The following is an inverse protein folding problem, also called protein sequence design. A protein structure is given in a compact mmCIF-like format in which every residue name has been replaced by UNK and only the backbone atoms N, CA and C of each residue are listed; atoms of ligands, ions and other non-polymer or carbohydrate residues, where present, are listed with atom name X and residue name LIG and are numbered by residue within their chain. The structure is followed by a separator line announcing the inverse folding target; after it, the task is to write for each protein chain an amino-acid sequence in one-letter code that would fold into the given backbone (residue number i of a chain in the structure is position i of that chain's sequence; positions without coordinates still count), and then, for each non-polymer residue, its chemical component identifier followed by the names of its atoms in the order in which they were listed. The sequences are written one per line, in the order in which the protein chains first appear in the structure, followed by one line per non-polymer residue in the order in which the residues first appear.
data_IF_792938386457
#
_entry.id   IF_792938386457
#
_cell.length_a   1.000
_cell.length_b   1.000
_cell.length_c   1.000
_cell.angle_alpha   90.00
_cell.angle_beta   90.00
_cell.angle_gamma   90.00
#
_symmetry.space_group_name_H-M   'P 1'
#
loop_
_entity.id
_entity.type
_entity.pdbx_description
1 polymer ?
#
# COMPACT_ATOMS: atom_id res chain seq x y z
N UNK A 1 8.51 -18.59 -19.22
CA UNK A 1 7.19 -17.56 -18.04
C UNK A 1 6.58 -18.67 -17.43
N UNK A 2 5.87 -19.88 -18.24
CA UNK A 2 5.37 -20.62 -16.64
C UNK A 2 6.16 -21.48 -16.04
N UNK A 3 7.35 -22.01 -16.48
CA UNK A 3 7.90 -21.93 -15.21
C UNK A 3 8.68 -21.18 -14.09
N UNK A 4 8.98 -20.46 -14.97
CA UNK A 4 9.47 -19.19 -13.79
C UNK A 4 8.01 -19.04 -12.68
N UNK A 5 6.63 -18.51 -13.47
CA UNK A 5 6.09 -18.28 -12.59
C UNK A 5 5.69 -19.62 -11.67
N UNK A 6 5.72 -20.66 -12.11
CA UNK A 6 5.28 -21.87 -11.06
C UNK A 6 6.29 -22.15 -10.15
N UNK A 7 7.37 -21.96 -10.62
CA UNK A 7 8.99 -22.10 -9.44
C UNK A 7 8.08 -20.72 -8.48
N UNK A 8 8.08 -19.39 -9.04
CA UNK A 8 7.50 -18.45 -7.87
C UNK A 8 6.81 -18.75 -6.72
N UNK A 9 5.40 -19.33 -7.51
CA UNK A 9 4.52 -19.79 -6.99
C UNK A 9 5.12 -20.65 -5.71
N UNK A 10 5.72 -21.95 -5.84
CA UNK A 10 6.02 -23.05 -4.93
C UNK A 10 7.20 -22.19 -4.20
N UNK A 11 7.87 -21.12 -4.42
CA UNK A 11 8.84 -20.57 -3.33
C UNK A 11 8.03 -19.61 -2.73
N UNK A 12 6.71 -19.64 -3.02
CA UNK A 12 5.92 -18.52 -2.34
C UNK A 12 5.08 -19.83 -0.59
N UNK A 13 4.86 -20.78 -0.92
CA UNK A 13 4.68 -21.46 0.04
C UNK A 13 4.90 -21.56 1.35
N UNK A 14 6.72 -22.11 1.18
CA UNK A 14 7.34 -21.60 2.17
C UNK A 14 7.38 -19.76 3.03
N UNK A 15 7.48 -19.18 2.65
CA UNK A 15 7.43 -17.92 2.17
C UNK A 15 6.02 -17.61 3.71
N UNK A 16 4.84 -17.80 2.73
CA UNK A 16 3.48 -17.86 3.37
C UNK A 16 3.46 -18.61 5.15
N UNK A 17 4.32 -19.62 5.07
CA UNK A 17 4.34 -20.56 6.43
C UNK A 17 5.05 -19.72 7.18
N UNK A 18 6.54 -19.35 7.08
CA UNK A 18 7.09 -18.67 7.60
C UNK A 18 6.80 -17.11 8.36
N UNK A 19 6.40 -16.92 7.21
CA UNK A 19 5.50 -15.43 7.35
C UNK A 19 4.17 -15.40 8.70
N UNK A 20 3.64 -16.56 8.74
CA UNK A 20 2.13 -16.88 9.61
C UNK A 20 3.02 -17.57 11.31
N UNK A 21 4.18 -18.39 11.10
CA UNK A 21 4.93 -18.39 12.37
C UNK A 21 5.39 -17.53 12.75
N UNK A 22 5.79 -16.17 12.30
CA UNK A 22 6.71 -15.27 12.41
C UNK A 22 5.22 -14.29 13.21
N UNK A 23 4.56 -14.23 12.18
CA UNK A 23 3.27 -12.98 12.75
C UNK A 23 2.53 -13.80 14.21
N UNK A 24 2.38 -14.97 14.42
CA UNK A 24 1.72 -15.84 15.17
C UNK A 24 2.48 -15.30 16.42
N UNK A 25 4.10 -15.36 16.11
CA UNK A 25 4.89 -15.36 17.47
C UNK A 25 4.62 -14.01 17.84
N UNK A 26 4.77 -12.44 16.93
CA UNK A 26 5.26 -11.52 17.56
C UNK A 26 3.54 -11.00 17.81
N UNK A 27 2.76 -11.60 17.98
CA UNK A 27 1.64 -11.24 18.37
C UNK A 27 1.61 -12.04 20.06
N UNK A 28 1.73 -13.12 19.81
CA UNK A 28 2.23 -13.82 21.15
C UNK A 28 2.95 -12.63 21.87
N UNK A 29 4.27 -12.17 21.42
CA UNK A 29 5.19 -11.26 21.87
C UNK A 29 4.28 -10.52 22.75
N UNK A 30 3.22 -9.66 22.22
CA UNK A 30 2.56 -8.61 22.57
C UNK A 30 2.34 -8.65 23.64
N UNK A 31 2.71 -7.40 24.90
CA UNK A 31 2.18 -7.51 26.34
C UNK A 31 0.57 -7.59 26.65
N UNK A 32 0.28 -8.03 27.49
CA UNK A 32 -1.08 -8.39 28.17
C UNK A 32 -1.50 -10.12 27.39
N UNK A 33 -2.91 -9.58 27.85
CA UNK A 33 -3.89 -11.03 27.80
C UNK A 33 -5.09 -10.77 26.71
N UNK A 34 -5.20 -11.18 25.57
CA UNK A 34 -6.33 -10.61 24.37
C UNK A 34 -7.71 -10.78 25.30
N UNK A 35 -8.00 -11.53 25.98
CA UNK A 35 -9.25 -11.28 26.60
C UNK A 35 -8.71 -9.81 28.18
N UNK A 36 -8.16 -8.92 28.15
CA UNK A 36 -7.61 -8.01 28.92
C UNK A 36 -9.00 -6.62 28.59
N UNK A 37 -9.25 -6.51 27.07
CA UNK A 37 -10.23 -5.54 26.92
C UNK A 37 -11.40 -6.27 26.77
N UNK A 38 -11.66 -6.90 27.66
CA UNK A 38 -13.16 -7.65 28.17
C UNK A 38 -13.65 -7.03 29.31
N UNK A 39 -12.74 -7.19 29.86
CA UNK A 39 -12.36 -6.95 31.49
C UNK A 39 -13.15 -5.91 31.91
N UNK A 40 -14.24 -5.59 32.70
CA UNK A 40 -15.15 -4.02 33.52
C UNK A 40 -15.11 -4.31 34.78
N UNK A 41 -15.04 -3.46 35.37
CA UNK A 41 -15.58 -3.51 36.78
C UNK A 41 -16.86 -4.70 37.12
N UNK A 42 -17.49 -4.97 36.32
CA UNK A 42 -18.62 -5.81 36.34
C UNK A 42 -18.53 -7.20 36.00
N UNK A 43 -17.41 -7.43 35.23
CA UNK A 43 -17.35 -8.96 34.47
C UNK A 43 -16.53 -9.77 35.63
N UNK A 44 -17.26 -11.25 35.65
CA UNK A 44 -17.20 -12.13 36.60
C UNK A 44 -15.51 -12.72 35.79
N UNK A 45 -14.65 -12.61 37.24
CA UNK A 45 -13.48 -13.60 36.77
C UNK A 45 -13.43 -14.80 36.38
N UNK A 46 -14.21 -15.24 36.44
CA UNK A 46 -14.78 -16.65 36.24
C UNK A 46 -15.19 -17.01 34.63
N UNK A 47 -16.12 -16.08 34.19
CA UNK A 47 -16.69 -15.93 32.87
C UNK A 47 -15.29 -15.53 31.99
N UNK A 48 -14.30 -14.72 32.04
CA UNK A 48 -12.77 -14.23 31.51
C UNK A 48 -12.09 -15.84 31.61
N UNK A 49 -11.95 -16.52 32.82
CA UNK A 49 -11.35 -17.60 32.85
C UNK A 49 -11.60 -19.02 31.95
N UNK A 50 -13.20 -18.43 32.09
CA UNK A 50 -13.89 -19.91 31.39
C UNK A 50 -13.48 -19.94 29.35
N UNK A 51 -13.38 -18.45 29.26
CA UNK A 51 -13.19 -17.18 27.81
C UNK A 51 -11.49 -17.95 27.30
N UNK A 52 -10.72 -17.70 28.62
CA UNK A 52 -9.14 -18.49 28.19
C UNK A 52 -9.27 -19.91 27.71
N UNK A 53 -9.98 -20.85 29.11
CA UNK A 53 -9.57 -21.97 28.44
C UNK A 53 -10.46 -22.45 27.46
N UNK A 54 -11.52 -21.97 26.90
CA UNK A 54 -11.72 -22.52 25.39
C UNK A 54 -11.85 -22.03 24.47
N UNK A 55 -10.83 -20.68 24.70
CA UNK A 55 -9.86 -20.15 23.46
C UNK A 55 -8.57 -20.98 22.87
N UNK A 56 -8.57 -21.99 24.28
CA UNK A 56 -6.73 -22.71 24.26
C UNK A 56 -5.70 -21.96 24.59
N UNK A 57 -6.03 -20.36 25.21
CA UNK A 57 -4.88 -19.66 25.79
C UNK A 57 -3.84 -20.54 26.39
N UNK A 58 -3.91 -21.72 27.34
CA UNK A 58 -3.28 -22.49 27.93
C UNK A 58 -2.54 -23.55 27.38
N UNK A 59 -3.02 -23.89 25.99
CA UNK A 59 -2.46 -24.96 25.20
C UNK A 59 -1.27 -24.36 24.80
N UNK A 60 -0.42 -25.37 24.80
CA UNK A 60 0.80 -25.18 23.97
C UNK A 60 1.27 -24.83 22.61
N UNK A 61 1.97 -23.30 22.66
CA UNK A 61 2.60 -22.98 21.42
C UNK A 61 2.05 -23.51 20.14
N UNK A 62 2.67 -25.06 19.60
CA UNK A 62 2.59 -25.24 18.31
C UNK A 62 1.12 -25.91 18.60
N UNK A 63 -0.03 -26.33 19.79
CA UNK A 63 -1.29 -26.62 19.30
C UNK A 63 -2.12 -25.03 18.85
N UNK A 64 -1.52 -23.87 19.84
CA UNK A 64 -2.39 -22.96 19.47
C UNK A 64 -2.41 -22.55 17.92
N UNK A 65 -0.71 -22.49 17.74
CA UNK A 65 -0.73 -22.21 16.32
C UNK A 65 -1.56 -22.90 15.16
N UNK A 66 -1.51 -24.27 15.31
CA UNK A 66 -2.01 -25.47 14.44
C UNK A 66 -3.92 -25.06 14.55
N UNK A 67 -4.24 -24.94 15.66
CA UNK A 67 -5.88 -24.41 15.96
C UNK A 67 -6.09 -22.63 15.25
N UNK A 68 -5.19 -22.35 15.33
CA UNK A 68 -5.49 -20.68 14.13
C UNK A 68 -5.10 -20.94 12.95
N UNK A 69 -3.67 -21.61 12.45
CA UNK A 69 -3.60 -21.91 11.09
C UNK A 69 -5.09 -22.42 10.00
N UNK A 70 -4.92 -23.38 10.79
CA UNK A 70 -6.40 -24.23 10.06
C UNK A 70 -7.68 -23.96 10.07
N UNK A 71 -7.84 -22.53 11.14
CA UNK A 71 -9.01 -21.75 10.83
C UNK A 71 -8.91 -20.98 9.98
N UNK A 72 -8.09 -20.57 9.74
CA UNK A 72 -7.37 -18.98 8.55
C UNK A 72 -7.05 -19.83 6.91
N UNK A 73 -7.14 -21.40 7.20
CA UNK A 73 -6.88 -20.92 5.66
C UNK A 73 -8.51 -21.84 5.10
N UNK A 74 -9.15 -22.04 6.06
CA UNK A 74 -10.04 -21.75 5.63
C UNK A 74 -11.57 -20.44 5.73
N UNK A 75 -10.73 -19.39 5.83
CA UNK A 75 -11.18 -18.22 5.95
C UNK A 75 -11.69 -17.37 7.13
N UNK A 76 -11.78 -18.48 8.11
CA UNK A 76 -11.89 -17.82 10.09
C UNK A 76 -11.20 -17.34 10.51
N UNK A 77 -10.81 -16.14 10.75
CA UNK A 77 -9.71 -15.60 11.39
C UNK A 77 -10.58 -15.28 12.93
N UNK A 78 -11.54 -15.52 13.07
CA UNK A 78 -12.21 -15.49 14.25
C UNK A 78 -13.19 -14.22 14.68
N UNK A 79 -13.71 -13.57 16.06
CA UNK A 79 -14.12 -12.67 16.26
C UNK A 79 -12.97 -11.82 16.81
N UNK A 80 -13.22 -10.73 16.49
CA UNK A 80 -12.92 -9.33 17.21
C UNK A 80 -12.99 -9.09 18.39
N UNK A 81 -11.73 -8.83 19.35
CA UNK A 81 -12.27 -8.31 20.95
C UNK A 81 -12.91 -7.48 21.12
N UNK A 82 -12.50 -6.12 20.23
CA UNK A 82 -12.44 -5.16 20.10
C UNK A 82 -13.42 -4.62 19.61
N UNK A 83 -14.32 -4.90 18.82
CA UNK A 83 -15.35 -5.02 17.30
C UNK A 83 -16.63 -5.49 18.09
N UNK A 84 -16.11 -6.99 18.88
CA UNK A 84 -16.99 -7.56 18.80
C UNK A 84 -17.61 -8.49 17.63
N UNK A 85 -17.32 -8.64 16.60
CA UNK A 85 -17.67 -8.95 15.41
C UNK A 85 -16.59 -9.74 14.28
N UNK A 86 -16.96 -10.36 13.61
CA UNK A 86 -16.22 -11.25 12.81
C UNK A 86 -15.18 -10.69 12.01
N UNK A 87 -14.05 -11.06 12.27
CA UNK A 87 -12.92 -10.15 11.48
C UNK A 87 -13.10 -10.18 9.89
N UNK A 88 -13.52 -11.65 9.52
CA UNK A 88 -13.40 -11.16 8.00
C UNK A 88 -14.21 -10.47 7.63
N UNK A 89 -15.45 -9.89 7.83
CA UNK A 89 -16.39 -9.00 8.06
C UNK A 89 -15.88 -7.71 7.97
N UNK A 90 -15.42 -7.60 9.13
CA UNK A 90 -14.84 -5.84 8.98
C UNK A 90 -13.66 -5.37 8.41
N UNK A 91 -12.71 -6.36 8.00
CA UNK A 91 -11.56 -6.34 7.01
C UNK A 91 -12.40 -6.16 5.84
N UNK A 92 -13.50 -7.13 5.58
CA UNK A 92 -14.17 -6.77 3.89
C UNK A 92 -14.81 -5.12 4.25
N UNK A 93 -15.13 -4.91 5.37
CA UNK A 93 -15.29 -3.51 5.15
C UNK A 93 -14.70 -2.36 5.03
N UNK A 94 -13.51 -2.32 5.37
CA UNK A 94 -12.57 -1.58 4.97
C UNK A 94 -11.30 -1.37 4.12
N UNK A 95 -11.13 -2.92 3.55
CA UNK A 95 -10.26 -2.97 1.92
C UNK A 95 -10.65 -2.23 1.09
N UNK A 96 -11.95 -2.24 0.44
CA UNK A 96 -12.70 -1.23 -0.17
C UNK A 96 -11.78 0.36 -0.10
N UNK A 97 -12.30 0.64 0.93
CA UNK A 97 -11.68 2.01 1.46
C UNK A 97 -9.96 2.36 0.98
N UNK A 98 -8.69 1.61 1.47
CA UNK A 98 -8.04 1.26 1.63
C UNK A 98 -7.78 0.82 -0.21
N UNK A 99 -8.21 -0.15 -0.86
CA UNK A 99 -8.19 0.25 -2.31
C UNK A 99 -8.17 1.51 -3.20
N UNK A 100 -9.51 2.53 -2.79
CA UNK A 100 -9.77 3.13 -3.18
C UNK A 100 -8.84 4.76 -3.28
N UNK A 101 -8.42 4.66 -1.99
CA UNK A 101 -7.64 5.66 -1.38
C UNK A 101 -5.97 5.31 -2.10
N UNK A 102 -5.76 4.28 -2.22
CA UNK A 102 -4.57 3.78 -2.75
C UNK A 102 -4.37 4.12 -4.53
N UNK A 103 -5.67 3.43 -4.99
CA UNK A 103 -5.93 3.79 -6.46
C UNK A 103 -5.45 4.89 -6.86
N UNK A 104 -6.44 5.74 -5.98
CA UNK A 104 -5.97 7.60 -6.48
C UNK A 104 -4.98 7.83 -6.32
N UNK A 105 -4.62 8.15 -5.07
CA UNK A 105 -3.01 8.07 -4.71
C UNK A 105 -1.83 7.49 -6.56
N UNK A 106 -2.10 6.16 -6.56
CA UNK A 106 -1.15 5.90 -7.67
C UNK A 106 -1.64 6.45 -8.97
N UNK A 107 -2.62 6.68 -9.31
CA UNK A 107 -3.00 7.42 -10.32
C UNK A 107 -2.49 9.25 -10.56
N UNK A 108 -2.21 9.71 -9.35
CA UNK A 108 -2.24 10.81 -9.01
C UNK A 108 -0.64 11.03 -9.07
N UNK A 109 0.37 10.04 -8.57
CA UNK A 109 1.57 10.01 -8.56
C UNK A 109 2.30 9.97 -9.72
N UNK A 110 1.48 8.55 -10.71
CA UNK A 110 1.88 8.78 -12.40
C UNK A 110 1.28 9.98 -12.83
N UNK A 111 0.18 10.60 -12.87
CA UNK A 111 -0.62 11.91 -13.57
C UNK A 111 1.10 12.93 -13.66
N UNK A 112 1.41 12.82 -11.99
CA UNK A 112 2.52 13.57 -11.82
C UNK A 112 3.67 13.71 -11.96
N UNK A 113 4.16 12.73 -11.63
CA UNK A 113 5.60 12.03 -11.96
C UNK A 113 6.10 11.77 -13.46
N UNK A 114 4.99 11.22 -14.59
CA UNK A 114 5.64 10.71 -15.42
C UNK A 114 6.04 11.88 -16.65
N UNK A 115 4.79 12.86 -16.59
CA UNK A 115 5.60 14.40 -16.87
C UNK A 115 6.65 14.93 -16.62
N UNK A 116 6.92 15.17 -15.41
CA UNK A 116 8.20 15.74 -14.62
C UNK A 116 9.23 14.71 -14.55
N UNK A 117 9.54 13.33 -14.56
CA UNK A 117 10.35 12.95 -15.07
C UNK A 117 10.83 12.91 -16.34
N UNK A 118 10.26 12.73 -17.43
CA UNK A 118 10.22 13.20 -18.81
C UNK A 118 10.96 14.38 -19.07
N UNK A 119 10.72 15.59 -18.52
CA UNK A 119 10.71 17.20 -19.18
C UNK A 119 12.01 16.92 -18.02
N UNK A 120 12.83 16.85 -17.07
CA UNK A 120 13.84 16.72 -16.16
C UNK A 120 14.95 16.05 -17.22
N UNK A 121 14.49 14.87 -17.31
CA UNK A 121 15.18 13.60 -18.23
C UNK A 121 15.89 14.49 -20.08
N UNK A 122 14.52 15.16 -19.75
CA UNK A 122 14.54 15.71 -21.67
C UNK A 122 15.32 16.83 -21.73
N UNK A 123 15.20 18.16 -20.72
CA UNK A 123 15.62 19.16 -20.71
C UNK A 123 16.67 18.97 -19.80
N UNK A 124 18.00 18.06 -19.03
CA UNK A 124 18.67 17.82 -18.69
C UNK A 124 19.44 19.23 -18.61
N UNK A 125 19.80 19.43 -16.87
CA UNK A 125 20.88 20.80 -16.68
C UNK A 125 20.10 21.84 -17.16
N UNK A 126 19.10 21.80 -17.49
CA UNK A 126 18.33 23.19 -18.11
C UNK A 126 17.63 24.00 -16.34
N UNK A 127 16.66 24.99 -16.79
CA UNK A 127 16.02 25.68 -15.55
C UNK A 127 15.02 24.72 -15.04
N UNK A 128 14.16 24.10 -16.06
CA UNK A 128 13.00 23.00 -15.43
C UNK A 128 13.32 21.96 -14.99
N UNK A 129 15.03 21.11 -15.32
CA UNK A 129 15.73 19.77 -14.51
C UNK A 129 15.57 20.50 -13.10
N UNK A 130 16.51 21.49 -13.19
CA UNK A 130 17.07 22.52 -11.65
C UNK A 130 15.74 22.27 -10.79
N UNK A 131 14.79 22.58 -11.26
CA UNK A 131 13.27 22.97 -10.48
C UNK A 131 12.78 21.71 -9.86
N UNK A 132 12.84 20.47 -10.54
CA UNK A 132 12.12 19.17 -10.75
C UNK A 132 13.08 18.62 -10.12
N UNK A 133 14.35 18.66 -9.55
CA UNK A 133 15.20 17.98 -9.02
C UNK A 133 15.18 18.82 -7.48
N UNK A 134 15.02 20.73 -7.46
CA UNK A 134 15.00 20.99 -5.66
C UNK A 134 13.49 20.37 -5.04
N UNK A 135 12.55 20.60 -6.13
CA UNK A 135 11.41 19.59 -5.98
C UNK A 135 11.46 18.36 -5.37
N UNK A 136 12.14 17.47 -6.06
CA UNK A 136 12.23 16.03 -5.59
C UNK A 136 13.17 16.28 -4.27
N UNK A 137 14.28 16.77 -4.14
CA UNK A 137 14.88 16.93 -2.81
C UNK A 137 13.74 17.59 -1.28
N UNK A 138 13.17 18.41 -1.80
CA UNK A 138 11.76 19.22 -0.86
C UNK A 138 11.14 17.93 -0.20
N UNK A 139 10.41 17.05 -1.46
CA UNK A 139 9.49 16.11 -1.05
C UNK A 139 10.03 15.23 -0.24
N UNK A 140 11.36 14.39 -0.60
CA UNK A 140 12.26 13.54 0.07
C UNK A 140 12.36 14.32 0.87
N UNK A 141 12.38 15.06 1.58
CA UNK A 141 13.53 15.66 3.14
C UNK A 141 12.44 15.69 4.06
N UNK A 142 10.77 15.83 3.57
CA UNK A 142 9.74 16.38 4.61
C UNK A 142 8.95 14.90 4.73
N UNK A 143 9.18 14.43 6.51
CA UNK A 143 8.73 13.39 6.90
C UNK A 143 7.35 13.23 6.50
N UNK A 144 6.20 12.41 6.02
CA UNK A 144 4.96 11.97 5.45
C UNK A 144 3.80 12.27 6.23
N UNK A 145 4.37 12.25 7.86
CA UNK A 145 3.10 12.62 8.74
C UNK A 145 3.20 14.03 8.95
N UNK A 146 4.24 14.86 9.26
CA UNK A 146 4.76 15.93 8.36
C UNK A 146 3.81 16.75 7.78
N UNK A 147 4.21 16.57 6.69
CA UNK A 147 3.10 16.85 5.15
C UNK A 147 1.96 16.90 5.48
N UNK A 148 1.34 15.47 6.01
CA UNK A 148 -0.15 15.52 5.63
C UNK A 148 -1.10 16.37 6.90
N UNK A 149 -0.09 16.27 8.21
CA UNK A 149 -0.73 17.60 9.40
C UNK A 149 -0.55 18.93 8.46
N UNK A 150 0.14 19.26 8.06
CA UNK A 150 0.13 20.63 8.02
C UNK A 150 -1.08 20.88 6.73
N UNK A 151 -0.93 19.88 5.37
CA UNK A 151 -2.15 20.24 4.77
C UNK A 151 -3.84 19.62 4.93
N UNK A 152 -3.74 19.02 6.26
CA UNK A 152 -4.73 18.59 6.95
C UNK A 152 -5.35 20.06 7.16
N UNK A 153 -4.16 20.65 8.22
CA UNK A 153 -4.13 22.12 8.99
C UNK A 153 -4.74 23.28 7.86
N UNK A 154 -4.15 23.24 6.64
CA UNK A 154 -4.34 24.45 6.18
C UNK A 154 -5.39 24.08 5.27
N UNK A 155 -5.91 22.95 4.60
CA UNK A 155 -6.98 22.31 3.58
C UNK A 155 -7.86 22.34 4.27
N UNK A 156 -7.85 21.21 5.17
CA UNK A 156 -9.24 21.26 5.75
C UNK A 156 -9.57 21.84 7.17
N UNK A 157 -8.59 22.25 7.97
CA UNK A 157 -9.10 23.37 8.96
C UNK A 157 -9.08 24.52 8.76
N UNK A 158 -8.21 25.19 8.19
CA UNK A 158 -8.38 26.77 7.45
C UNK A 158 -9.06 27.18 6.30
N UNK A 159 -9.02 26.27 5.66
CA UNK A 159 -9.54 26.78 4.65
C UNK A 159 -10.59 26.03 4.35
N UNK A 160 -11.43 25.48 5.09
CA UNK A 160 -12.49 24.59 4.67
C UNK A 160 -12.78 23.50 3.79
N UNK A 161 -11.46 23.62 2.46
CA UNK A 161 -11.72 22.62 1.68
C UNK A 161 -12.10 21.29 1.26
N UNK A 162 -11.74 20.56 2.63
CA UNK A 162 -11.45 19.32 2.30
C UNK A 162 -11.99 18.69 3.53
N UNK A 163 -12.81 17.44 3.52
CA UNK A 163 -13.05 17.21 4.67
C UNK A 163 -11.94 17.11 6.38
N UNK A 164 -12.02 17.12 7.24
CA UNK A 164 -10.86 16.67 7.92
C UNK A 164 -11.11 15.23 8.61
N UNK A 165 -11.95 14.42 8.54
CA UNK A 165 -11.98 12.68 9.13
C UNK A 165 -12.50 11.99 8.02
N UNK A 166 -12.32 10.80 7.89
CA UNK A 166 -13.58 9.99 7.64
C UNK A 166 -13.70 9.80 6.30
N UNK A 167 -14.51 8.72 5.36
CA UNK A 167 -14.70 8.09 4.62
C UNK A 167 -15.76 9.15 3.33
N UNK A 168 -16.83 9.26 4.36
CA UNK A 168 -18.18 9.91 4.50
C UNK A 168 -18.91 10.30 5.35
N UNK A 169 -19.85 11.48 5.10
CA UNK A 169 -20.36 12.66 5.96
C UNK A 169 -21.70 11.53 6.56
N UNK A 170 -21.99 11.84 7.79
CA UNK A 170 -23.13 10.89 8.47
C UNK A 170 -24.34 11.10 8.20
N UNK A 171 -24.49 12.10 7.43
CA UNK A 171 -25.89 12.61 7.02
C UNK A 171 -26.26 12.46 5.56
N UNK A 172 -25.52 11.74 4.34
CA UNK A 172 -25.13 11.14 3.42
C UNK A 172 -26.10 9.77 3.14
N UNK A 173 -27.21 9.51 2.28
CA UNK A 173 -27.87 8.65 2.38
C UNK A 173 -26.87 7.40 1.42
N UNK A 174 -26.64 6.10 1.95
CA UNK A 174 -25.92 5.57 1.10
C UNK A 174 -26.40 5.02 -0.13
N UNK A 175 -25.81 4.88 -1.42
CA UNK A 175 -26.04 4.50 -3.08
C UNK A 175 -26.58 5.65 -3.32
N UNK A 176 -26.49 6.37 -2.93
CA UNK A 176 -26.98 8.08 -3.80
C UNK A 176 -26.08 8.58 -4.67
N UNK A 177 -25.81 9.13 -5.79
CA UNK A 177 -24.83 9.94 -6.25
C UNK A 177 -24.29 10.84 -5.28
N UNK A 178 -25.18 11.43 -4.55
CA UNK A 178 -24.35 12.04 -3.14
C UNK A 178 -23.31 11.81 -2.70
N UNK A 179 -23.83 10.27 -2.21
CA UNK A 179 -22.96 9.40 -1.03
C UNK A 179 -21.76 9.37 -2.12
N UNK A 180 -21.15 8.85 -3.05
CA UNK A 180 -20.30 8.63 -4.45
C UNK A 180 -19.48 9.97 -4.75
N UNK A 181 -20.09 11.38 -4.65
CA UNK A 181 -19.28 12.27 -4.57
C UNK A 181 -19.00 12.77 -3.09
N UNK A 182 -19.18 12.68 -2.35
CA UNK A 182 -19.16 13.05 -0.61
C UNK A 182 -17.69 11.79 -0.71
N UNK A 183 -17.35 10.66 -1.07
CA UNK A 183 -16.69 9.69 -1.00
C UNK A 183 -15.57 9.90 -1.47
N UNK A 184 -15.65 10.37 -3.18
CA UNK A 184 -14.72 10.95 -3.63
C UNK A 184 -13.78 12.18 -2.83
N UNK A 185 -15.18 13.37 -2.48
CA UNK A 185 -14.18 14.50 -1.44
C UNK A 185 -13.59 14.42 -0.74
N UNK A 186 -13.70 13.11 0.19
CA UNK A 186 -12.63 12.57 1.47
C UNK A 186 -11.76 12.00 1.01
N UNK A 187 -11.54 10.82 -0.40
CA UNK A 187 -10.43 11.11 -0.77
C UNK A 187 -9.30 11.61 -1.30
N UNK A 188 -9.92 12.82 -1.72
CA UNK A 188 -8.83 13.90 -2.77
C UNK A 188 -7.63 13.61 -1.67
N UNK A 189 -7.85 14.86 -0.78
CA UNK A 189 -6.54 15.29 0.22
C UNK A 189 -5.92 14.16 0.40
N UNK A 190 -6.14 13.27 1.32
CA UNK A 190 -5.47 11.90 1.67
C UNK A 190 -4.30 11.47 0.92
N UNK A 191 -5.15 11.28 -0.75
CA UNK A 191 -4.68 10.51 -1.63
C UNK A 191 -3.85 11.49 -2.50
N UNK A 192 -4.15 13.04 -2.10
CA UNK A 192 -3.29 13.90 -2.65
C UNK A 192 -1.77 13.76 -1.89
N UNK A 193 -2.09 14.28 -0.58
CA UNK A 193 -1.04 13.96 0.28
C UNK A 193 0.18 12.97 0.08
N UNK A 194 -0.23 11.91 0.02
CA UNK A 194 0.51 10.75 -0.19
C UNK A 194 0.83 10.62 -1.64
N UNK A 195 0.38 11.16 -2.93
CA UNK A 195 1.10 11.07 -4.55
C UNK A 195 2.10 11.94 -4.40
N UNK A 196 1.86 13.43 -3.86
CA UNK A 196 3.25 14.33 -3.80
C UNK A 196 4.19 13.33 -3.13
N UNK A 197 4.31 13.03 -2.13
CA UNK A 197 6.13 12.54 -1.74
C UNK A 197 6.01 11.10 -2.45
N UNK A 198 5.19 10.76 -2.63
CA UNK A 198 5.55 9.37 -3.30
C UNK A 198 6.39 9.45 -5.18
N UNK A 199 5.55 11.12 -5.72
CA UNK A 199 6.19 11.08 -7.20
C UNK A 199 7.92 11.17 -6.79
N UNK A 200 8.54 11.47 -6.09
CA UNK A 200 10.01 11.72 -6.38
C UNK A 200 10.94 10.28 -6.84
N UNK A 201 10.69 9.00 -6.28
CA UNK A 201 11.38 7.84 -6.74
C UNK A 201 11.00 7.85 -8.47
N UNK A 202 9.69 7.48 -8.61
CA UNK A 202 9.43 7.79 -10.25
C UNK A 202 10.21 8.68 -10.85
N UNK A 203 9.74 10.45 -10.76
CA UNK A 203 10.75 11.48 -11.21
C UNK A 203 12.25 10.93 -11.56
N UNK A 204 12.94 10.59 -10.21
CA UNK A 204 14.11 10.17 -10.56
C UNK A 204 14.48 8.78 -11.35
N UNK A 205 13.83 8.06 -11.61
CA UNK A 205 14.21 6.89 -11.72
C UNK A 205 13.84 6.93 -13.25
N UNK A 206 13.00 8.03 -13.72
CA UNK A 206 12.53 8.27 -15.08
C UNK A 206 13.60 9.09 -15.78
N UNK A 207 14.13 10.03 -15.00
CA UNK A 207 14.92 11.12 -15.30
C UNK A 207 16.21 10.33 -15.87
N UNK A 208 16.76 9.86 -14.85
CA UNK A 208 18.16 8.59 -15.12
C UNK A 208 17.81 7.87 -16.38
N UNK A 209 16.70 7.28 -16.50
CA UNK A 209 16.34 6.18 -17.52
C UNK A 209 15.90 7.41 -19.00
N UNK A 210 15.74 8.23 -18.43
CA UNK A 210 15.89 9.13 -19.87
C UNK A 210 17.39 10.03 -20.63
N UNK A 211 17.79 9.92 -19.60
CA UNK A 211 19.34 10.30 -19.77
C UNK A 211 20.19 9.41 -20.13
N UNK A 212 20.37 8.11 -19.72
CA UNK A 212 21.00 6.77 -20.24
C UNK A 212 20.59 6.68 -21.46
N UNK A 213 19.01 6.35 -21.80
CA UNK A 213 18.63 5.80 -23.33
C UNK A 213 18.91 7.08 -24.30
N UNK A 214 19.13 8.32 -23.76
CA UNK A 214 20.04 9.29 -24.50
C UNK A 214 21.16 9.39 -25.53
N UNK A 215 21.94 8.50 -24.76
CA UNK A 215 23.31 7.85 -25.06
C UNK A 215 23.40 6.69 -26.00
N UNK A 216 22.61 5.87 -26.27
CA UNK A 216 22.65 4.85 -26.32
C UNK A 216 22.80 4.95 -27.95
N UNK A 217 23.08 3.91 -28.66
CA UNK A 217 23.94 3.65 -30.37
C UNK A 217 22.58 3.46 -30.58
N UNK A 218 21.22 3.03 -30.44
CA UNK A 218 19.98 3.03 -31.18
C UNK A 218 19.77 4.55 -31.35
N UNK A 219 19.67 5.28 -30.67
CA UNK A 219 19.59 6.63 -30.59
C UNK A 219 20.15 7.31 -31.35
N UNK A 220 21.19 7.31 -31.39
CA UNK A 220 22.46 8.14 -32.62
C UNK A 220 22.11 7.65 -33.90
N UNK A 221 21.87 6.13 -34.11
CA UNK A 221 21.36 5.52 -35.42
C UNK A 221 19.91 6.17 -36.08
N UNK A 222 18.94 6.57 -34.75
CA UNK A 222 17.75 6.45 -35.11
C UNK A 222 17.72 8.82 -35.92
N UNK A 223 18.65 9.32 -35.13
CA UNK A 223 19.20 10.71 -35.53
C UNK A 223 19.96 10.44 -36.84
N UNK A 224 20.81 9.52 -37.26
CA UNK A 224 21.60 9.61 -38.54
C UNK A 224 20.77 9.24 -39.27
N UNK A 225 19.86 8.55 -39.06
CA UNK A 225 18.72 8.24 -39.92
C UNK A 225 17.49 9.48 -40.43
N UNK A 226 17.67 10.77 -39.37
CA UNK A 226 17.22 12.02 -39.99
C UNK A 226 15.46 11.31 -39.84
N UNK A 227 15.40 11.00 -38.72
CA UNK A 227 14.23 10.43 -37.89
C UNK A 227 14.19 12.10 -37.30
N UNK A 228 12.91 12.75 -37.00
CA UNK A 228 12.70 13.71 -36.17
C UNK A 228 12.77 13.89 -34.72
N UNK A 229 13.02 14.47 -33.85
CA UNK A 229 13.86 14.11 -32.70
C UNK A 229 12.52 13.84 -31.56
N UNK A 230 11.07 14.69 -32.09
CA UNK A 230 9.86 14.18 -30.80
C UNK A 230 9.38 12.67 -31.32
N UNK A 231 9.88 11.79 -32.49
CA UNK A 231 10.26 10.34 -32.75
C UNK A 231 10.81 9.58 -32.30
N UNK A 232 12.00 10.16 -32.11
CA UNK A 232 13.26 10.00 -31.22
C UNK A 232 12.66 9.74 -30.50
N UNK A 233 12.16 10.41 -29.13
CA UNK A 233 12.07 10.40 -27.65
C UNK A 233 11.00 9.86 -27.66
N UNK A 234 9.69 10.33 -28.26
CA UNK A 234 8.96 8.99 -27.91
C UNK A 234 9.01 7.93 -28.27
N UNK A 235 9.44 7.34 -28.81
CA UNK A 235 9.68 5.82 -29.99
C UNK A 235 10.91 5.27 -29.37
N UNK A 236 11.65 6.05 -29.03
CA UNK A 236 13.20 5.15 -29.21
C UNK A 236 13.94 5.51 -27.71
N UNK A 237 13.75 6.97 -27.11
CA UNK A 237 13.92 7.21 -25.65
C UNK A 237 12.92 7.21 -24.61
N UNK A 238 11.55 7.54 -24.54
CA UNK A 238 10.90 7.12 -23.72
C UNK A 238 10.46 5.41 -23.56
N UNK A 239 10.00 4.83 -24.29
CA UNK A 239 9.75 3.46 -24.13
C UNK A 239 10.90 2.81 -23.68
N UNK A 240 12.03 3.09 -24.01
CA UNK A 240 13.17 2.29 -23.27
C UNK A 240 13.11 2.43 -21.90
N UNK A 241 12.96 4.30 -21.53
CA UNK A 241 13.10 5.02 -20.20
C UNK A 241 11.99 3.94 -19.14
N UNK A 242 11.00 3.76 -19.53
CA UNK A 242 9.57 3.51 -18.74
C UNK A 242 9.83 1.96 -18.53
N UNK A 243 10.49 0.93 -18.74
CA UNK A 243 10.88 -0.01 -18.68
C UNK A 243 11.13 -0.31 -17.20
N UNK A 244 12.16 0.31 -16.16
CA UNK A 244 12.16 -0.25 -14.81
C UNK A 244 10.80 0.58 -13.89
N UNK A 245 10.49 1.66 -14.55
CA UNK A 245 8.94 2.15 -13.94
C UNK A 245 7.78 0.86 -13.75
N UNK A 246 7.67 -0.04 -15.11
CA UNK A 246 6.42 -0.93 -15.45
C UNK A 246 6.94 -1.87 -14.41
N UNK A 247 8.02 -2.23 -13.96
CA UNK A 247 8.66 -3.02 -13.31
C UNK A 247 7.57 -2.83 -11.53
N UNK A 248 7.86 -1.81 -11.39
CA UNK A 248 7.53 -1.25 -10.25
C UNK A 248 5.89 -1.31 -9.66
N UNK A 249 4.99 -1.19 -11.16
CA UNK A 249 3.51 -1.13 -11.07
C UNK A 249 3.26 -2.61 -10.15
N UNK A 250 3.88 -3.41 -10.48
CA UNK A 250 3.29 -4.93 -9.55
C UNK A 250 3.55 -4.56 -8.22
N UNK A 251 4.35 -3.99 -7.89
CA UNK A 251 5.17 -3.73 -6.51
C UNK A 251 4.09 -3.08 -5.90
N UNK A 252 3.58 -1.55 -6.37
CA UNK A 252 2.90 -0.75 -5.92
C UNK A 252 1.26 -1.37 -5.91
N UNK A 253 0.66 -2.46 -6.37
CA UNK A 253 -0.40 -3.51 -6.31
C UNK A 253 -0.48 -3.63 -4.52
N UNK A 254 0.97 -4.02 -3.98
CA UNK A 254 0.85 -4.45 -2.70
C UNK A 254 0.75 -2.94 -1.92
N UNK A 255 0.66 -2.00 -2.05
CA UNK A 255 0.72 -0.85 -1.01
C UNK A 255 -1.45 -0.64 -1.47
N UNK A 256 -1.95 -1.00 -2.88
CA UNK A 256 -3.43 -1.20 -2.84
C UNK A 256 -3.92 -1.78 -1.72
N UNK A 257 -3.80 -3.50 -0.89
CA UNK A 257 -4.27 -3.70 0.17
C UNK A 257 -3.68 -3.22 1.61
N UNK A 258 -2.26 -2.96 1.21
CA UNK A 258 -1.29 -2.41 3.03
C UNK A 258 -2.22 -1.12 3.20
N UNK A 259 -2.51 -0.07 2.14
CA UNK A 259 -2.47 1.04 2.65
C UNK A 259 -1.70 2.09 3.42
N UNK A 260 -1.76 2.93 3.45
CA UNK A 260 -0.76 3.96 4.54
C UNK A 260 -1.68 4.18 5.88
N UNK A 261 -1.06 3.68 6.59
CA UNK A 261 -0.92 3.72 8.41
C UNK A 261 -0.78 4.93 8.54
N UNK A 262 -0.11 5.96 8.30
CA UNK A 262 -0.01 7.25 9.08
C UNK A 262 -0.98 7.61 7.73
N UNK A 263 -1.29 8.06 6.76
CA UNK A 263 -2.51 8.89 6.39
C UNK A 263 -3.43 8.42 6.57
N UNK A 264 -4.18 7.40 6.63
CA UNK A 264 -5.56 6.61 7.24
C UNK A 264 -5.87 7.20 8.53
N UNK A 265 -4.66 7.27 9.45
CA UNK A 265 -4.54 7.75 11.21
C UNK A 265 -5.13 9.32 10.89
N UNK A 266 -3.90 10.05 10.53
CA UNK A 266 -4.23 11.14 10.41
C UNK A 266 -5.53 11.61 9.90
N UNK A 267 -5.64 11.53 8.99
CA UNK A 267 -7.29 11.61 8.35
C UNK A 267 -8.66 11.14 8.92
N UNK A 268 -7.95 10.21 9.89
CA UNK A 268 -8.92 8.96 10.12
C UNK A 268 -10.02 8.79 9.45
N UNK A 269 -9.08 8.18 8.17
CA UNK A 269 -9.85 7.45 7.26
C UNK A 269 -10.15 6.14 7.37
N UNK A 270 -11.08 5.29 7.62
CA UNK A 270 -11.55 3.89 7.66
C UNK A 270 -11.27 2.68 6.88
N UNK A 271 -9.74 2.90 6.86
CA UNK A 271 -9.04 1.73 6.25
C UNK A 271 -8.34 0.63 6.76
N UNK A 272 -7.99 -0.42 6.09
CA UNK A 272 -6.92 -1.33 6.83
C UNK A 272 -5.72 -0.82 7.73
N UNK A 273 -4.71 -0.03 7.24
CA UNK A 273 -3.66 0.50 7.89
C UNK A 273 -4.38 1.24 9.30
N UNK A 274 -5.78 2.01 9.26
CA UNK A 274 -6.32 2.54 10.88
C UNK A 274 -6.88 1.49 11.62
N UNK A 275 -7.06 0.56 10.63
CA UNK A 275 -7.45 -1.18 11.34
C UNK A 275 -6.22 -1.34 11.71
N UNK A 276 -5.33 -1.53 11.55
CA UNK A 276 -3.97 -2.24 11.83
C UNK A 276 -3.74 -2.04 13.18
N UNK A 277 -3.48 -0.22 13.59
CA UNK A 277 -3.23 0.62 14.27
C UNK A 277 -4.52 0.40 15.39
N UNK A 278 -5.33 0.79 15.05
CA UNK A 278 -6.34 0.90 16.19
C UNK A 278 -6.63 -0.76 17.03
N UNK A 279 -6.30 -2.38 16.47
CA UNK A 279 -5.92 -3.27 16.97
C UNK A 279 -4.73 -3.81 17.40
N UNK A 280 -3.56 -2.88 17.31
CA UNK A 280 -2.38 -2.64 18.23
C UNK A 280 -2.80 -2.50 19.59
N UNK A 281 -3.05 -0.97 19.44
CA UNK A 281 -3.76 -0.78 20.23
C UNK A 281 -4.89 -1.03 21.55
N UNK A 282 -5.76 -1.33 21.04
CA UNK A 282 -6.75 -2.34 21.63
C UNK A 282 -6.38 -3.90 21.59
N UNK A 283 -5.04 -4.49 21.55
CA UNK A 283 -4.74 -5.65 21.41
C UNK A 283 -5.19 -6.54 21.15
N UNK A 284 -6.14 -6.44 19.93
CA UNK A 284 -6.89 -7.34 19.16
C UNK A 284 -6.25 -8.51 18.34
N UNK A 285 -6.06 -9.46 18.90
CA UNK A 285 -4.85 -10.53 18.42
C UNK A 285 -5.56 -10.89 17.11
N UNK A 286 -6.72 -11.25 17.08
CA UNK A 286 -7.34 -11.67 16.07
C UNK A 286 -7.71 -11.10 14.59
N UNK A 287 -7.59 -9.87 14.74
CA UNK A 287 -7.17 -8.86 13.92
C UNK A 287 -5.67 -8.73 13.35
N UNK A 288 -5.54 -8.21 14.45
CA UNK A 288 -3.59 -8.13 14.35
C UNK A 288 -2.91 -9.19 13.56
N UNK A 289 -3.53 -10.69 13.71
CA UNK A 289 -3.06 -11.89 13.14
C UNK A 289 -3.16 -11.80 11.28
N UNK A 290 -4.70 -11.45 11.62
CA UNK A 290 -5.27 -11.46 9.98
C UNK A 290 -5.05 -10.49 9.11
N UNK A 291 -4.58 -9.24 9.85
CA UNK A 291 -3.98 -8.49 9.04
C UNK A 291 -2.19 -8.40 8.53
N UNK A 292 -1.53 -8.99 9.70
CA UNK A 292 -0.13 -9.37 8.93
C UNK A 292 0.00 -10.07 8.06
N UNK A 293 -0.87 -11.61 8.17
CA UNK A 293 -0.95 -12.47 7.30
C UNK A 293 -1.77 -12.16 5.87
N UNK A 294 -2.67 -11.02 5.94
CA UNK A 294 -3.24 -10.61 4.41
C UNK A 294 -1.83 -9.28 4.12
N UNK A 295 -1.43 -8.77 4.80
CA UNK A 295 -0.30 -7.56 4.23
C UNK A 295 0.91 -8.04 3.49
N UNK A 296 1.09 -9.49 4.47
CA UNK A 296 2.54 -10.42 3.86
C UNK A 296 1.82 -11.19 2.71
N UNK A 297 1.00 -11.89 2.81
CA UNK A 297 0.54 -12.68 1.45
C UNK A 297 0.07 -11.62 0.68
N UNK A 298 -0.31 -10.37 0.59
CA UNK A 298 -0.01 -9.39 -0.88
C UNK A 298 1.13 -8.91 -0.88
N UNK A 299 1.79 -8.57 0.05
CA UNK A 299 3.09 -8.25 -0.30
C UNK A 299 3.91 -9.52 -1.85
N UNK A 300 3.59 -10.92 -1.25
CA UNK A 300 4.31 -11.83 -2.17
C UNK A 300 3.77 -11.41 -3.49
N UNK A 301 2.03 -11.22 -3.26
CA UNK A 301 1.65 -12.04 -4.30
C UNK A 301 1.69 -10.34 -5.35
N UNK A 302 2.08 -9.35 -4.68
CA UNK A 302 2.39 -8.06 -5.46
C UNK A 302 3.82 -8.23 -6.21
N UNK A 303 4.97 -8.77 -5.33
CA UNK A 303 6.30 -9.31 -6.11
C UNK A 303 6.20 -10.17 -7.15
N UNK A 304 5.17 -11.43 -6.92
CA UNK A 304 5.22 -11.92 -8.06
C UNK A 304 4.36 -11.23 -9.69
N UNK A 305 3.48 -10.65 -9.33
CA UNK A 305 2.75 -9.89 -10.24
C UNK A 305 4.25 -8.89 -11.05
N UNK A 306 4.88 -8.25 -10.38
CA UNK A 306 6.27 -7.62 -10.50
C UNK A 306 7.10 -8.23 -11.44
N UNK A 307 6.97 -10.05 -11.36
CA UNK A 307 7.95 -10.33 -11.96
C UNK A 307 7.06 -10.67 -13.14
N UNK A 308 6.06 -10.95 -13.41
CA UNK A 308 4.91 -11.03 -14.24
C UNK A 308 5.01 -10.01 -15.09
N UNK A 309 4.84 -8.76 -14.48
CA UNK A 309 4.93 -7.60 -15.92
C UNK A 309 6.33 -7.50 -16.40
N UNK A 310 7.11 -7.69 -15.73
CA UNK A 310 9.04 -7.42 -16.12
C UNK A 310 8.90 -8.42 -17.11
N UNK A 311 8.30 -9.56 -17.11
CA UNK A 311 8.56 -10.75 -17.90
C UNK A 311 7.30 -10.39 -19.47
N UNK A 312 6.43 -9.31 -19.39
CA UNK A 312 5.77 -9.14 -20.46
C UNK A 312 6.57 -7.99 -21.28
N UNK A 313 6.89 -6.88 -20.22
CA UNK A 313 7.86 -5.50 -20.60
C UNK A 313 8.96 -5.74 -21.22
N UNK A 314 9.75 -6.44 -20.78
CA UNK A 314 11.37 -6.80 -21.23
C UNK A 314 11.36 -8.23 -21.46
N UNK A 315 11.40 -8.56 -22.71
CA UNK A 315 11.40 -10.07 -23.52
C UNK A 315 13.04 -10.57 -23.35
N UNK A 316 13.66 -9.51 -22.82
CA UNK A 316 15.18 -10.27 -22.15
C UNK A 316 15.46 -10.98 -21.14
N UNK A 317 14.55 -10.55 -19.71
CA UNK A 317 14.40 -11.45 -18.79
C UNK A 317 13.99 -12.68 -18.89
N UNK A 318 13.05 -13.30 -20.11
CA UNK A 318 12.58 -14.45 -20.40
C UNK A 318 14.05 -15.28 -20.36
N UNK A 319 15.11 -15.18 -20.89
CA UNK A 319 15.98 -16.15 -21.05
C UNK A 319 16.99 -16.75 -20.19
N UNK A 320 16.53 -16.18 -18.64
CA UNK A 320 17.03 -16.54 -17.46
C UNK A 320 16.25 -17.20 -16.80
#
# INVERSE_FOLDING_TARGET
MWKTILRRVLLMLPQIFILSVLAFLIAKMMPGDPFTGLITPETDPNTIEALRVKAGFYDPLPVQYWNWISKAFRGDFGQSYTYKYEVTKLIGERIGNTVWLSLLTLILTYLIALPLGMIAGRFQNSWADKAIVVYTFITYSIPLFVFALVLLWLFGYTLGWFPTRGSVDSDVVSGTLAYYLNKFHHLILPAFTMAILSTTGTIQYLRTGVIDAKSQDYVRTARAKGVPENVVFNRHIFRNSILPIAAFLGYEFTGLIGGSVFIENIFSYPGMGNLFVTSITGRDYSVILALLLLFGTATLLGTLLSDIIMSIVDPRVRVQ
#
